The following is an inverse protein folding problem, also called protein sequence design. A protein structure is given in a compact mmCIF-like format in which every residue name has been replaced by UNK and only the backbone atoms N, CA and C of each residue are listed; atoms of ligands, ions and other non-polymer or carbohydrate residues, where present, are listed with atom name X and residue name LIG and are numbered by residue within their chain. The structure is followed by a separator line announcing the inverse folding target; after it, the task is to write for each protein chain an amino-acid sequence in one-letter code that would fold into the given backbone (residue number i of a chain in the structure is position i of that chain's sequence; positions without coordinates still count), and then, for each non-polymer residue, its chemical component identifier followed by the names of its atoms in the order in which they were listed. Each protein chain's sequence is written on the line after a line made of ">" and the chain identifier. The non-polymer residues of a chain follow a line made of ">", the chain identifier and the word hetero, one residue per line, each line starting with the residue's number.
data_IF_913768023617
#
_entry.id   IF_913768023617
#
_cell.length_a   1.000
_cell.length_b   1.000
_cell.length_c   1.000
_cell.angle_alpha   90.00
_cell.angle_beta   90.00
_cell.angle_gamma   90.00
#
_symmetry.space_group_name_H-M   'P 1'
#
loop_
_entity.id
_entity.type
_entity.pdbx_description
1 polymer ?
#
# COMPACT_ATOMS: atom_id res chain seq x y z
N UNK A 1 9.99 -1.71 6.58
CA UNK A 1 8.17 -0.87 6.31
C UNK A 1 7.50 -2.32 5.46
N UNK A 2 8.47 -2.43 4.08
CA UNK A 2 7.40 -3.28 3.17
C UNK A 2 7.00 -4.73 4.04
N UNK A 3 7.84 -5.13 4.88
CA UNK A 3 7.82 -6.65 5.47
C UNK A 3 6.44 -6.29 6.54
N UNK A 4 6.51 -5.05 7.26
CA UNK A 4 5.48 -4.72 8.13
C UNK A 4 4.04 -4.90 7.21
N UNK A 5 3.99 -4.20 6.55
CA UNK A 5 2.64 -4.21 5.64
C UNK A 5 2.17 -5.67 5.28
N UNK A 6 3.71 -6.23 4.80
CA UNK A 6 3.09 -7.57 4.25
C UNK A 6 2.30 -8.81 6.09
N UNK A 7 2.80 -8.55 6.85
CA UNK A 7 2.83 -8.77 7.92
C UNK A 7 0.77 -8.71 8.27
N UNK A 8 0.83 -7.50 8.70
CA UNK A 8 -0.35 -6.79 8.44
C UNK A 8 -1.57 -7.10 7.66
N UNK A 9 -0.89 -7.08 6.50
CA UNK A 9 -2.08 -8.31 4.94
C UNK A 9 -2.35 -9.35 5.75
N UNK A 10 -1.22 -10.21 6.07
CA UNK A 10 -1.20 -11.37 6.88
C UNK A 10 -2.57 -11.88 7.54
N UNK A 11 -2.41 -10.94 8.52
CA UNK A 11 -3.00 -10.66 10.02
C UNK A 11 -4.33 -10.31 9.52
N UNK A 12 -4.84 -9.41 8.76
CA UNK A 12 -5.95 -8.89 8.06
C UNK A 12 -6.56 -10.12 7.44
N UNK A 13 -6.15 -10.89 6.69
CA UNK A 13 -6.44 -12.09 5.81
C UNK A 13 -6.93 -12.83 7.09
N UNK A 14 -6.12 -13.39 7.97
CA UNK A 14 -6.39 -14.27 8.57
C UNK A 14 -7.64 -14.05 9.17
N UNK A 15 -8.01 -12.58 9.62
CA UNK A 15 -9.18 -12.20 10.91
C UNK A 15 -10.16 -12.05 9.62
N UNK A 16 -10.20 -12.60 8.47
CA UNK A 16 -11.42 -11.97 7.49
C UNK A 16 -11.97 -11.04 7.25
N UNK A 17 -10.98 -10.44 8.06
CA UNK A 17 -10.93 -8.50 7.95
C UNK A 17 -10.44 -7.74 6.45
N UNK A 18 -9.99 -8.41 5.54
CA UNK A 18 -9.64 -8.06 3.93
C UNK A 18 -11.24 -8.38 2.93
N UNK A 19 -11.39 -7.95 1.88
CA UNK A 19 -12.36 -8.12 1.30
C UNK A 19 -11.68 -9.08 -0.03
N UNK A 20 -12.66 -9.69 -1.02
CA UNK A 20 -12.22 -11.27 -1.75
C UNK A 20 -11.11 -11.01 -2.52
N UNK A 21 -10.64 -9.76 -3.08
CA UNK A 21 -9.59 -9.12 -3.99
C UNK A 21 -8.46 -9.20 -3.49
N UNK A 22 -8.80 -8.90 -2.40
CA UNK A 22 -7.12 -8.55 -1.42
C UNK A 22 -6.63 -9.83 -0.61
N UNK A 23 -8.12 -10.62 -0.22
CA UNK A 23 -7.49 -12.15 -0.04
C UNK A 23 -6.86 -12.92 -0.89
N UNK A 24 -7.61 -12.69 -2.07
CA UNK A 24 -6.69 -13.28 -3.48
C UNK A 24 -5.17 -12.94 -3.92
N UNK A 25 -4.85 -11.77 -3.86
CA UNK A 25 -3.68 -11.19 -3.50
C UNK A 25 -2.55 -11.25 -2.13
N UNK A 26 -3.24 -11.73 -1.25
CA UNK A 26 -2.43 -12.51 -0.19
C UNK A 26 -1.96 -13.54 -0.34
N UNK A 27 -2.87 -14.24 -1.10
CA UNK A 27 -2.70 -15.82 -1.50
C UNK A 27 -1.98 -15.75 -2.61
N UNK A 28 -1.41 -15.44 -3.74
CA UNK A 28 -0.77 -14.45 -4.71
C UNK A 28 0.38 -14.46 -4.37
N UNK A 29 0.48 -13.92 -3.23
CA UNK A 29 1.68 -13.45 -2.38
C UNK A 29 2.47 -14.55 -1.58
N UNK A 30 2.02 -15.69 -1.23
CA UNK A 30 2.62 -16.90 -0.67
C UNK A 30 3.40 -17.73 -1.43
N UNK A 31 2.70 -17.41 -2.99
CA UNK A 31 3.31 -18.36 -3.85
C UNK A 31 4.50 -17.94 -4.33
N UNK A 32 4.83 -16.76 -4.71
CA UNK A 32 6.09 -16.43 -5.02
C UNK A 32 7.32 -15.85 -4.15
N UNK A 33 8.36 -16.55 -4.30
CA UNK A 33 9.18 -16.86 -4.07
C UNK A 33 10.38 -15.50 -4.08
N UNK A 34 10.72 -14.89 -3.39
CA UNK A 34 11.69 -13.32 -3.14
C UNK A 34 10.81 -12.23 -3.77
N UNK A 35 9.50 -12.53 -3.78
CA UNK A 35 8.57 -11.15 -4.46
C UNK A 35 7.13 -10.99 -3.14
N UNK A 36 7.09 -11.75 -2.06
CA UNK A 36 6.08 -11.88 -1.43
C UNK A 36 5.94 -10.82 -0.86
N UNK A 37 6.32 -9.68 -0.86
CA UNK A 37 5.78 -7.87 -0.40
C UNK A 37 5.15 -6.90 -1.21
N UNK A 38 5.46 -8.08 -2.70
CA UNK A 38 4.89 -6.52 -3.67
C UNK A 38 3.68 -6.51 -3.69
N UNK A 39 2.63 -7.81 -3.77
CA UNK A 39 1.22 -7.42 -3.50
C UNK A 39 1.06 -6.63 -2.24
N UNK A 40 1.02 -6.76 -0.85
CA UNK A 40 1.03 -6.17 0.16
C UNK A 40 1.94 -4.44 -0.16
N UNK A 41 2.77 -4.36 -1.14
CA UNK A 41 2.90 -3.21 -1.43
C UNK A 41 1.85 -2.53 -2.28
N UNK A 42 1.48 -3.07 -3.31
CA UNK A 42 0.24 -2.56 -4.15
C UNK A 42 -0.96 -2.34 -3.24
N UNK A 43 -1.25 -3.24 -2.74
CA UNK A 43 -2.29 -3.42 -2.15
C UNK A 43 -2.39 -2.22 -1.32
N UNK A 44 -1.63 -1.96 -0.97
CA UNK A 44 -1.42 -0.62 0.16
C UNK A 44 -1.79 1.01 -0.46
N UNK A 45 -1.44 0.36 -1.47
CA UNK A 45 -1.59 1.86 -2.03
C UNK A 45 -2.43 2.35 -2.71
N UNK A 46 -3.73 0.71 -3.22
CA UNK A 46 -5.11 0.81 -3.86
C UNK A 46 -5.53 1.33 -2.35
N UNK A 47 -5.33 0.97 -1.35
CA UNK A 47 -6.44 0.80 0.05
C UNK A 47 -6.61 2.44 0.62
N UNK A 48 -5.09 3.03 -0.33
CA UNK A 48 -5.05 4.91 0.54
C UNK A 48 -5.75 5.29 -0.52
N UNK A 49 -5.40 5.07 -2.09
CA UNK A 49 -6.14 6.14 -3.17
C UNK A 49 -7.35 5.77 -2.98
N UNK A 50 -8.15 6.42 -2.55
CA UNK A 50 -9.71 6.48 -2.73
C UNK A 50 -10.52 7.26 -2.87
N UNK A 51 -10.42 8.66 -2.55
CA UNK A 51 -10.93 9.84 -2.87
C UNK A 51 -10.22 10.85 -3.58
N UNK A 52 -10.03 11.52 -4.59
CA UNK A 52 -10.40 10.77 -5.93
C UNK A 52 -9.42 9.60 -6.47
N UNK A 53 -9.89 8.32 -6.64
CA UNK A 53 -9.02 6.90 -7.07
C UNK A 53 -8.33 7.29 -8.71
N UNK A 54 -7.13 8.07 -8.35
CA UNK A 54 -6.37 8.66 -9.34
C UNK A 54 -5.27 8.23 -9.46
N UNK A 55 -5.00 6.81 -8.93
CA UNK A 55 -3.65 6.35 -9.22
C UNK A 55 -2.58 7.29 -8.26
N UNK A 56 -3.04 8.84 -7.71
CA UNK A 56 -2.02 8.68 -6.92
C UNK A 56 -2.16 9.05 -5.75
N UNK A 57 -1.49 8.91 -4.40
CA UNK A 57 -1.71 9.17 -2.68
C UNK A 57 -1.36 10.34 -2.87
N UNK A 58 -2.39 11.54 -1.96
CA UNK A 58 -1.99 12.45 -1.37
C UNK A 58 -1.55 12.43 -0.02
N UNK A 59 -1.10 14.01 0.31
CA UNK A 59 -1.29 13.81 1.80
C UNK A 59 -2.06 13.59 2.90
N UNK A 60 -3.63 13.66 2.00
CA UNK A 60 -4.57 13.26 2.78
C UNK A 60 -4.85 12.41 3.06
N UNK A 61 -4.33 11.65 2.12
CA UNK A 61 -4.73 10.08 1.81
C UNK A 61 -3.87 8.72 3.07
N UNK A 62 -2.40 9.68 2.77
CA UNK A 62 -1.69 9.09 4.22
C UNK A 62 -2.01 9.38 5.71
N UNK A 63 -2.96 10.43 5.61
CA UNK A 63 -3.48 11.08 7.43
C UNK A 63 -3.36 10.32 8.13
N UNK A 64 -4.64 8.71 7.81
CA UNK A 64 -5.05 7.70 8.77
C UNK A 64 -3.92 6.46 8.78
N UNK A 65 -2.66 6.26 7.94
CA UNK A 65 -1.50 6.39 8.43
C UNK A 65 -0.63 6.73 9.53
N UNK A 66 -0.41 8.06 9.45
CA UNK A 66 0.07 8.73 10.43
C UNK A 66 -0.45 9.15 12.15
N UNK A 67 -1.97 9.06 11.52
CA UNK A 67 -3.36 9.01 12.77
C UNK A 67 -3.25 7.97 13.89
N UNK A 68 -3.45 6.58 13.91
CA UNK A 68 -3.01 5.55 14.36
C UNK A 68 -1.66 5.20 14.96
N UNK A 69 -0.91 6.15 14.56
CA UNK A 69 0.52 5.96 14.85
C UNK A 69 1.89 6.91 15.55
N UNK A 70 0.41 7.84 16.00
CA UNK A 70 1.25 9.14 16.90
C UNK A 70 2.53 9.03 17.81
N UNK A 71 2.34 7.83 17.94
CA UNK A 71 4.01 7.35 19.24
C UNK A 71 4.81 7.49 17.85
N UNK A 72 4.70 7.16 17.28
CA UNK A 72 6.18 6.77 16.04
C UNK A 72 5.60 7.65 15.04
N UNK A 73 5.08 9.13 15.01
CA UNK A 73 4.83 9.91 13.78
C UNK A 73 6.15 10.48 13.70
N UNK A 74 7.20 10.35 14.88
CA UNK A 74 8.56 11.09 14.36
C UNK A 74 9.48 10.12 13.73
N UNK A 75 9.44 8.83 13.69
CA UNK A 75 9.41 7.67 12.59
C UNK A 75 8.73 7.62 11.38
N UNK A 76 7.82 7.90 11.27
CA UNK A 76 7.42 7.30 9.94
C UNK A 76 6.60 8.58 9.31
N UNK A 77 6.75 9.98 9.81
CA UNK A 77 6.38 10.96 8.95
C UNK A 77 7.07 10.98 8.15
N UNK A 78 8.66 11.16 8.70
CA UNK A 78 9.63 11.59 7.45
C UNK A 78 9.98 10.62 6.70
N UNK A 79 9.57 9.02 7.01
CA UNK A 79 9.73 7.75 5.71
C UNK A 79 8.35 8.18 4.88
N UNK A 80 7.52 8.27 5.27
CA UNK A 80 6.27 8.72 4.16
C UNK A 80 6.49 10.11 3.40
N UNK A 81 6.91 10.63 4.23
CA UNK A 81 7.63 12.16 3.38
C UNK A 81 8.55 12.05 2.24
N UNK A 82 9.60 11.08 2.57
CA UNK A 82 11.00 10.90 1.49
C UNK A 82 10.35 9.95 0.43
N UNK A 83 8.95 9.32 0.46
CA UNK A 83 8.38 8.74 -0.48
C UNK A 83 7.78 9.37 -1.77
N UNK A 84 7.54 11.00 -1.58
CA UNK A 84 7.65 11.90 -2.38
C UNK A 84 8.92 12.62 -3.11
N UNK A 85 9.37 12.18 -4.57
CA UNK A 85 10.68 11.84 -4.72
C UNK A 85 10.73 13.35 -5.92
N UNK A 86 9.75 14.12 -6.10
CA UNK A 86 9.76 15.32 -7.15
C UNK A 86 8.78 16.18 -6.12
N UNK A 87 8.37 15.92 -5.04
CA UNK A 87 8.02 17.04 -3.82
C UNK A 87 7.05 17.67 -4.69
N UNK A 88 5.87 16.84 -5.27
CA UNK A 88 4.69 17.22 -5.65
C UNK A 88 3.58 17.50 -4.93
N UNK A 89 3.84 17.20 -3.34
CA UNK A 89 2.98 16.71 -2.54
C UNK A 89 1.94 15.35 -2.91
N UNK A 90 2.04 14.67 -3.90
CA UNK A 90 1.48 13.56 -4.37
C UNK A 90 2.56 12.62 -4.15
N UNK A 91 2.17 10.98 -4.11
CA UNK A 91 2.85 9.73 -4.07
C UNK A 91 2.31 8.88 -5.47
N UNK A 92 3.14 8.35 -6.32
CA UNK A 92 2.90 7.44 -7.55
C UNK A 92 2.59 6.13 -6.94
N UNK A 93 2.19 5.17 -7.34
CA UNK A 93 2.38 3.66 -7.34
C UNK A 93 3.92 3.54 -7.04
N UNK A 94 4.72 3.98 -8.50
CA UNK A 94 6.06 3.85 -8.81
C UNK A 94 6.84 4.34 -7.25
N UNK A 95 6.54 5.77 -6.85
CA UNK A 95 7.16 6.14 -5.96
C UNK A 95 7.02 5.19 -4.61
N UNK A 96 5.71 4.99 -4.60
CA UNK A 96 5.56 4.29 -3.28
C UNK A 96 6.04 2.92 -3.15
N UNK A 97 6.26 2.18 -4.40
CA UNK A 97 6.78 0.81 -4.91
C UNK A 97 8.42 1.02 -4.60
N UNK A 98 8.92 2.02 -5.09
CA UNK A 98 10.45 2.60 -5.36
C UNK A 98 11.22 3.11 -3.60
N UNK A 99 10.49 3.41 -3.07
CA UNK A 99 10.34 3.56 -1.23
C UNK A 99 10.15 2.88 -0.33
N UNK A 100 9.61 1.85 -1.24
CA UNK A 100 9.91 0.61 0.01
C UNK A 100 10.54 -0.68 -0.85
N UNK A 101 11.04 -0.20 -1.47
CA UNK A 101 12.31 -0.72 -2.15
C UNK A 101 12.26 -1.99 -3.18
N UNK A 102 10.90 -1.80 -4.04
CA UNK A 102 10.76 -2.70 -5.08
C UNK A 102 11.43 -2.47 -6.03
N UNK A 103 11.41 -3.19 -7.25
CA UNK A 103 12.19 -2.78 -8.51
C UNK A 103 10.72 -2.72 -9.03
N UNK A 104 11.27 -1.54 -10.53
CA UNK A 104 10.26 -0.80 -11.23
C UNK A 104 9.72 -2.61 -11.97
N UNK A 105 10.30 -3.39 -12.29
CA UNK A 105 9.31 -4.40 -12.75
C UNK A 105 8.26 -4.93 -12.20
N UNK A 106 8.70 -5.05 -10.61
CA UNK A 106 7.61 -5.82 -10.20
C UNK A 106 6.35 -4.79 -9.68
N UNK A 107 6.26 -3.47 -9.75
CA UNK A 107 5.60 -2.76 -9.69
C UNK A 107 4.26 -2.83 -10.97
N UNK A 108 3.15 -4.00 -10.07
CA UNK A 108 1.73 -3.74 -11.24
C UNK A 108 0.71 -2.91 -10.67
N UNK A 109 0.42 -2.22 -11.40
CA UNK A 109 -0.91 -1.40 -11.16
C UNK A 109 -2.05 -2.45 -11.33
N UNK A 110 -2.73 -2.85 -9.76
CA UNK A 110 -3.42 -3.72 -9.84
C UNK A 110 -4.91 -3.22 -9.06
N UNK A 111 -4.71 -1.62 -8.56
CA UNK A 111 -5.90 -1.19 -7.67
C UNK A 111 -7.33 -1.01 -8.75
N UNK A 112 -7.79 -1.27 -9.97
CA UNK A 112 -9.18 -1.44 -10.97
C UNK A 112 -9.75 -2.65 -10.44
N UNK A 113 -8.49 -3.71 -10.04
CA UNK A 113 -9.29 -4.66 -9.23
C UNK A 113 -10.07 -4.57 -8.17
N UNK A 114 -9.45 -3.96 -7.26
CA UNK A 114 -9.63 -3.74 -6.33
C UNK A 114 -10.73 -3.06 -5.77
N UNK A 115 -10.46 -1.33 -6.25
CA UNK A 115 -11.94 -0.74 -6.47
C UNK A 115 -13.47 -0.91 -6.68
N UNK A 116 -13.31 -2.14 -7.85
CA UNK A 116 -14.63 -2.59 -8.43
C UNK A 116 -15.80 -3.35 -7.44
N UNK A 117 -14.68 -3.83 -5.71
CA UNK A 117 -15.63 -4.89 -4.91
C UNK A 117 -16.29 -3.61 -4.06
N UNK A 118 -15.80 -2.37 -3.81
CA UNK A 118 -15.67 -1.62 -2.70
C UNK A 118 -17.22 -0.76 -3.18
N UNK A 119 -18.48 -2.03 -3.04
CA UNK A 119 -19.80 -1.10 -3.09
C UNK A 119 -19.49 0.08 -2.12
N UNK A 120 -19.66 1.21 -1.87
CA UNK A 120 -20.00 2.29 -0.94
C UNK A 120 -21.54 2.14 -0.69
#
# INVERSE_FOLDING_TARGET
>A
MREWLFNIMKDLAHRKALNAEYEKLEKESEQSQGRQWVNAVIWKFCDLDVEPANRVVSRHELYPLKAPLLAMEHCIAPFLDSCDADNDHQVTLKEWGRCLGLEVDEIQDKCHRMHHGKSF
#
